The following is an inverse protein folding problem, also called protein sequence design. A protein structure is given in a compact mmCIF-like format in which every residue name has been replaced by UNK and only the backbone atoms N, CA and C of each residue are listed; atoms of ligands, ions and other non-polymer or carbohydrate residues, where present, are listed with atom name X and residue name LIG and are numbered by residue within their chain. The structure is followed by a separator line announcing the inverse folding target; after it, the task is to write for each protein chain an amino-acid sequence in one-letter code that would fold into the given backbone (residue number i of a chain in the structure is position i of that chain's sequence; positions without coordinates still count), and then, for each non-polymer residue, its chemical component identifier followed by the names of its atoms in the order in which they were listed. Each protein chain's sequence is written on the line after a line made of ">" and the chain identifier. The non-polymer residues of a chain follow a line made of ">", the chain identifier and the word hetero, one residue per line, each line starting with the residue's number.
data_IF_662961059223
#
_entry.id   IF_662961059223
#
_cell.length_a   1.000
_cell.length_b   1.000
_cell.length_c   1.000
_cell.angle_alpha   90.00
_cell.angle_beta   90.00
_cell.angle_gamma   90.00
#
_symmetry.space_group_name_H-M   'P 1'
#
loop_
_entity.id
_entity.type
_entity.pdbx_description
1 polymer ?
#
# COMPACT_ATOMS: atom_id res chain seq x y z
N UNK A 1 -18.28 -12.26 17.20
CA UNK A 1 -18.78 -13.57 17.84
C UNK A 1 -18.66 -14.20 18.85
N UNK A 2 -19.01 -14.89 19.50
CA UNK A 2 -19.44 -15.02 21.09
C UNK A 2 -18.50 -15.95 21.16
N UNK A 3 -17.71 -16.52 20.37
CA UNK A 3 -17.00 -17.63 21.16
C UNK A 3 -14.82 -16.69 21.32
N UNK A 4 -14.49 -17.10 21.86
CA UNK A 4 -13.18 -16.85 22.16
C UNK A 4 -12.19 -17.86 21.49
N UNK A 5 -11.13 -17.22 20.62
CA UNK A 5 -10.15 -17.75 19.85
C UNK A 5 -9.66 -19.20 20.53
N UNK A 6 -9.14 -18.84 21.36
CA UNK A 6 -8.83 -19.67 22.86
C UNK A 6 -9.65 -20.82 22.70
N UNK A 7 -10.59 -21.10 22.75
CA UNK A 7 -11.85 -21.94 22.77
C UNK A 7 -12.10 -23.11 22.03
N UNK A 8 -11.45 -22.24 20.77
CA UNK A 8 -12.12 -23.17 19.51
C UNK A 8 -10.93 -24.24 19.24
N UNK A 9 -11.49 -25.20 19.00
CA UNK A 9 -10.65 -26.72 19.18
C UNK A 9 -9.64 -26.62 17.65
N UNK A 10 -8.41 -27.16 18.02
CA UNK A 10 -6.95 -27.09 16.76
C UNK A 10 -7.75 -27.61 15.88
N UNK A 11 -8.28 -28.66 15.37
CA UNK A 11 -9.03 -29.10 14.01
C UNK A 11 -10.00 -28.18 13.54
N UNK A 12 -10.52 -27.55 14.05
CA UNK A 12 -11.61 -26.40 13.79
C UNK A 12 -10.72 -25.28 13.61
N UNK A 13 -10.04 -25.19 14.13
CA UNK A 13 -9.13 -23.59 13.69
C UNK A 13 -8.54 -23.91 12.39
N UNK A 14 -7.77 -25.34 12.08
CA UNK A 14 -6.96 -25.51 10.60
C UNK A 14 -8.19 -25.62 9.89
N UNK A 15 -9.11 -26.18 9.87
CA UNK A 15 -10.48 -25.96 9.04
C UNK A 15 -10.50 -24.67 8.41
N UNK A 16 -10.99 -23.64 9.21
CA UNK A 16 -11.91 -22.40 9.57
C UNK A 16 -10.59 -21.48 8.65
N UNK A 17 -9.53 -21.67 9.09
CA UNK A 17 -8.21 -20.86 8.12
C UNK A 17 -7.99 -21.19 6.92
N UNK A 18 -8.08 -22.72 7.18
CA UNK A 18 -7.70 -22.87 5.47
C UNK A 18 -8.55 -23.05 4.12
N UNK A 19 -10.00 -22.80 4.72
CA UNK A 19 -10.98 -22.37 4.00
C UNK A 19 -11.29 -20.72 3.74
N UNK A 20 -10.56 -19.89 5.13
CA UNK A 20 -10.32 -18.28 4.21
C UNK A 20 -9.16 -18.25 3.26
N UNK A 21 -8.09 -19.08 3.53
CA UNK A 21 -6.65 -18.68 2.77
C UNK A 21 -6.95 -19.45 1.31
N UNK A 22 -7.95 -20.29 0.96
CA UNK A 22 -8.25 -21.21 -0.35
C UNK A 22 -9.38 -20.02 -0.76
N UNK A 23 -10.15 -19.52 -0.38
CA UNK A 23 -10.96 -18.33 -0.63
C UNK A 23 -10.59 -17.16 -1.17
N UNK A 24 -9.26 -16.44 -0.16
CA UNK A 24 -8.78 -15.42 -0.94
C UNK A 24 -7.59 -15.86 -2.11
N UNK A 25 -7.35 -17.17 -2.19
CA UNK A 25 -6.15 -17.12 -3.28
C UNK A 25 -6.80 -17.72 -4.37
N UNK A 26 -8.12 -17.72 -4.44
CA UNK A 26 -8.85 -17.64 -5.65
C UNK A 26 -9.26 -17.04 -6.28
N UNK A 27 -9.23 -16.01 -5.54
CA UNK A 27 -9.82 -14.46 -6.37
C UNK A 27 -8.37 -13.80 -7.39
N UNK A 28 -8.91 -13.48 -8.19
CA UNK A 28 -8.15 -12.56 -9.19
C UNK A 28 -7.81 -11.81 -9.69
N UNK A 29 -8.94 -10.73 -9.08
CA UNK A 29 -9.06 -9.32 -9.59
C UNK A 29 -9.60 -8.43 -8.03
N UNK A 30 -8.81 -7.46 -8.04
CA UNK A 30 -9.10 -6.96 -7.06
C UNK A 30 -10.59 -6.34 -6.71
N UNK A 31 -12.14 -5.98 -7.42
CA UNK A 31 -13.06 -6.01 -7.43
C UNK A 31 -13.83 -7.38 -6.83
N UNK A 32 -13.22 -8.26 -7.39
CA UNK A 32 -13.48 -9.23 -6.50
C UNK A 32 -13.10 -9.72 -4.83
N UNK A 33 -11.82 -9.16 -4.97
CA UNK A 33 -11.07 -8.96 -3.23
C UNK A 33 -11.83 -8.19 -2.53
N UNK A 34 -12.46 -6.98 -3.25
CA UNK A 34 -13.21 -5.71 -2.79
C UNK A 34 -14.43 -5.98 -2.25
N UNK A 35 -15.10 -6.77 -3.04
CA UNK A 35 -16.29 -7.16 -2.49
C UNK A 35 -16.23 -8.17 -1.55
N UNK A 36 -15.63 -9.52 -1.93
CA UNK A 36 -15.45 -10.68 -0.90
C UNK A 36 -14.83 -9.96 0.93
N UNK A 37 -14.35 -8.71 0.85
CA UNK A 37 -13.66 -8.23 2.04
C UNK A 37 -15.11 -7.49 2.40
N UNK A 38 -16.12 -6.73 1.15
CA UNK A 38 -17.46 -6.04 1.62
C UNK A 38 -18.12 -6.85 2.61
N UNK A 39 -18.48 -8.17 2.42
CA UNK A 39 -18.87 -9.48 2.71
C UNK A 39 -18.52 -9.80 3.96
N UNK A 40 -17.13 -10.22 4.21
CA UNK A 40 -16.80 -10.71 5.13
C UNK A 40 -16.38 -9.98 6.66
N UNK A 41 -16.35 -8.74 6.49
CA UNK A 41 -16.04 -8.08 7.39
C UNK A 41 -16.71 -6.78 7.71
N UNK A 42 -16.93 -5.98 8.88
CA UNK A 42 -17.42 -4.82 9.22
C UNK A 42 -16.51 -4.05 8.21
N UNK A 43 -17.12 -2.63 8.39
CA UNK A 43 -16.29 -1.29 7.78
C UNK A 43 -14.74 -0.54 8.69
N UNK A 44 -15.54 -0.73 9.89
CA UNK A 44 -14.26 -0.82 10.90
C UNK A 44 -12.83 -1.84 10.89
N UNK A 45 -13.40 -2.91 10.90
CA UNK A 45 -12.43 -4.12 10.34
C UNK A 45 -11.55 -4.07 9.40
N UNK A 46 -12.44 -3.46 8.21
CA UNK A 46 -11.79 -3.42 7.13
C UNK A 46 -10.48 -2.00 6.80
N UNK A 47 -11.11 -0.95 7.76
CA UNK A 47 -10.10 0.36 8.19
C UNK A 47 -9.39 -0.43 8.62
N UNK A 48 -9.57 -1.10 9.76
CA UNK A 48 -8.29 -1.30 10.74
C UNK A 48 -7.61 -2.40 10.11
N UNK A 49 -7.86 -3.14 8.96
CA UNK A 49 -6.92 -3.87 8.31
C UNK A 49 -5.95 -3.10 7.46
N UNK A 50 -6.49 -2.18 6.50
CA UNK A 50 -6.00 -1.06 5.85
C UNK A 50 -5.12 -0.23 6.53
N UNK A 51 -5.49 0.39 7.71
CA UNK A 51 -4.09 1.44 8.46
C UNK A 51 -3.16 0.34 8.61
N UNK A 52 -3.28 -0.81 9.15
CA UNK A 52 -2.16 -1.88 9.50
C UNK A 52 -1.16 -2.14 8.36
N UNK A 53 -1.80 -2.19 6.83
CA UNK A 53 -0.79 -2.24 5.84
C UNK A 53 -0.32 -1.29 5.47
N UNK A 54 -0.80 0.45 6.03
CA UNK A 54 -0.23 1.52 5.63
C UNK A 54 1.23 1.73 6.47
N UNK A 55 0.62 1.57 7.59
CA UNK A 55 1.52 1.38 9.00
C UNK A 55 2.62 0.76 8.40
N UNK A 56 2.51 -0.71 7.80
CA UNK A 56 4.13 -1.56 7.88
C UNK A 56 4.93 -0.77 6.17
N UNK A 57 3.94 0.16 5.51
CA UNK A 57 4.47 0.45 4.19
C UNK A 57 5.61 1.54 4.74
N UNK A 58 5.11 2.42 5.68
CA UNK A 58 5.31 3.34 5.84
C UNK A 58 7.32 3.28 7.08
N UNK A 59 6.69 2.06 7.90
CA UNK A 59 7.77 1.66 8.74
C UNK A 59 8.83 1.22 7.56
N UNK A 60 8.69 0.33 6.82
CA UNK A 60 9.49 -0.33 5.35
C UNK A 60 10.34 1.35 4.54
N UNK A 61 9.83 2.34 4.66
CA UNK A 61 9.92 3.78 4.22
C UNK A 61 10.63 4.05 5.40
N UNK A 62 11.30 3.73 6.19
CA UNK A 62 11.86 4.50 6.64
C UNK A 62 11.28 5.79 8.18
N UNK A 63 10.45 5.84 7.64
CA UNK A 63 9.63 6.63 8.59
C UNK A 63 9.68 6.53 10.30
N UNK A 64 9.62 7.52 11.37
CA UNK A 64 9.45 7.51 12.81
C UNK A 64 7.82 7.39 12.91
N UNK A 65 8.40 6.91 14.47
CA UNK A 65 6.77 6.77 14.80
C UNK A 65 6.15 7.67 14.78
N UNK A 66 6.71 8.84 14.82
CA UNK A 66 6.27 10.30 15.28
C UNK A 66 5.37 10.67 14.15
N UNK A 67 6.26 10.24 13.11
CA UNK A 67 5.53 10.91 11.63
C UNK A 67 4.21 9.99 11.49
N UNK A 68 4.21 8.66 11.61
CA UNK A 68 3.09 7.35 11.16
C UNK A 68 1.77 8.16 12.10
N UNK A 69 2.48 8.04 13.34
CA UNK A 69 1.30 8.63 14.19
C UNK A 69 0.50 10.18 14.13
N UNK A 70 1.23 11.39 13.20
CA UNK A 70 0.76 12.48 12.66
C UNK A 70 -0.02 11.92 11.61
N UNK A 71 0.34 11.07 10.50
CA UNK A 71 -0.12 10.65 9.00
C UNK A 71 -1.74 9.71 9.57
N UNK A 72 -1.23 9.10 9.87
CA UNK A 72 -2.40 8.13 10.40
C UNK A 72 -3.38 8.17 11.25
N UNK A 73 -2.76 8.56 12.20
CA UNK A 73 -3.91 9.22 13.25
C UNK A 73 -4.10 8.19 14.52
N UNK A 74 -3.04 7.36 14.43
CA UNK A 74 -2.67 5.76 15.44
C UNK A 74 -2.33 6.07 16.55
N UNK A 75 -2.38 5.23 17.85
CA UNK A 75 -1.78 5.23 18.90
C UNK A 75 -0.07 4.59 18.61
N UNK A 76 0.97 5.08 19.19
CA UNK A 76 2.64 4.12 19.35
C UNK A 76 2.26 2.23 19.47
N UNK A 77 1.54 2.09 20.21
CA UNK A 77 1.03 0.73 20.44
C UNK A 77 1.30 -0.05 19.56
N UNK A 78 -0.18 0.42 18.81
CA UNK A 78 -0.15 0.03 17.50
C UNK A 78 0.73 -0.18 16.72
N UNK A 79 1.73 1.25 16.57
CA UNK A 79 2.80 0.61 15.27
C UNK A 79 3.65 -0.46 15.76
N UNK A 80 3.68 -0.15 17.11
CA UNK A 80 4.74 -0.86 17.70
C UNK A 80 4.66 -2.65 17.33
N UNK A 81 2.97 -2.90 17.52
CA UNK A 81 2.54 -3.93 17.12
C UNK A 81 2.77 -4.41 15.49
N UNK A 82 2.41 -3.85 14.88
CA UNK A 82 3.02 -3.52 13.87
C UNK A 82 4.25 -3.86 13.29
N UNK A 83 5.15 -3.02 13.71
CA UNK A 83 6.63 -3.61 12.93
C UNK A 83 6.85 -4.61 14.01
N UNK A 84 6.24 -5.13 15.18
CA UNK A 84 7.15 -6.49 15.46
C UNK A 84 5.96 -7.46 14.56
N UNK A 85 5.29 -7.25 13.99
CA UNK A 85 4.48 -8.62 13.03
C UNK A 85 5.49 -8.03 11.66
N UNK A 86 6.11 -7.14 11.07
CA UNK A 86 6.68 -6.60 10.28
C UNK A 86 7.51 -7.53 10.29
N UNK A 87 8.68 -7.44 11.24
CA UNK A 87 10.07 -8.03 11.87
C UNK A 87 9.80 -9.10 11.95
N UNK A 88 8.62 -9.85 12.17
CA UNK A 88 8.70 -11.57 12.19
C UNK A 88 8.87 -12.21 11.07
N UNK A 89 9.49 -13.46 11.16
CA UNK A 89 9.76 -14.58 10.20
C UNK A 89 8.94 -14.52 8.98
N UNK A 90 7.40 -14.64 9.35
CA UNK A 90 6.65 -15.06 8.10
C UNK A 90 6.60 -14.24 6.61
N UNK A 91 7.27 -13.34 6.26
CA UNK A 91 7.51 -12.54 5.56
C UNK A 91 6.71 -11.73 4.32
N UNK A 92 5.49 -11.99 5.08
CA UNK A 92 3.94 -11.80 4.08
C UNK A 92 4.20 -10.36 4.28
N UNK A 93 3.92 -9.70 5.24
CA UNK A 93 4.04 -7.84 4.78
C UNK A 93 4.91 -7.51 4.02
N UNK A 94 6.24 -7.59 4.40
CA UNK A 94 6.94 -7.21 3.44
C UNK A 94 6.93 -7.45 1.62
N UNK A 95 6.58 -8.39 1.40
CA UNK A 95 6.21 -8.99 0.33
C UNK A 95 4.80 -7.97 -0.33
N UNK A 96 4.16 -8.42 0.61
CA UNK A 96 2.41 -7.89 -0.17
C UNK A 96 3.14 -6.30 -0.13
N UNK A 97 3.58 -5.31 0.70
CA UNK A 97 3.98 -4.03 1.01
C UNK A 97 4.90 -3.64 -0.20
N UNK A 98 5.83 -4.35 -0.73
CA UNK A 98 6.41 -4.22 -1.68
C UNK A 98 5.78 -4.29 -2.93
N UNK A 99 4.93 -5.67 -3.34
CA UNK A 99 4.11 -5.38 -4.27
C UNK A 99 3.22 -4.12 -4.52
N UNK A 100 2.52 -3.49 -3.60
CA UNK A 100 1.89 -2.57 -3.39
C UNK A 100 2.28 -0.91 -4.42
N UNK A 101 3.54 -1.06 -3.44
CA UNK A 101 4.27 0.30 -4.23
C UNK A 101 5.07 -0.20 -5.49
N UNK A 102 5.22 -0.92 -6.21
CA UNK A 102 5.15 -1.33 -7.45
C UNK A 102 4.28 -0.93 -8.07
N UNK A 103 2.60 -1.66 -7.69
CA UNK A 103 1.46 -1.58 -8.43
C UNK A 103 1.37 0.32 -8.32
N UNK A 104 1.28 0.63 -7.35
CA UNK A 104 1.28 2.23 -7.18
C UNK A 104 2.22 3.19 -7.60
N UNK A 105 3.17 2.92 -7.84
CA UNK A 105 4.24 3.89 -9.24
C UNK A 105 3.85 3.23 -10.60
N UNK A 106 3.39 2.10 -10.76
CA UNK A 106 2.72 1.93 -12.32
C UNK A 106 1.45 2.87 -12.39
N UNK A 107 0.80 2.90 -11.72
CA UNK A 107 -0.54 3.98 -11.66
C UNK A 107 0.31 5.53 -11.90
N UNK A 108 0.54 5.80 -11.09
CA UNK A 108 1.11 7.13 -10.87
C UNK A 108 2.07 7.07 -12.60
N UNK A 109 2.88 6.60 -12.94
CA UNK A 109 3.33 6.64 -14.46
C UNK A 109 2.27 6.61 -15.36
N UNK A 110 1.26 5.98 -15.62
CA UNK A 110 0.24 5.94 -15.93
C UNK A 110 -0.41 7.11 -16.02
N UNK A 111 -1.09 7.41 -15.21
CA UNK A 111 -1.81 8.88 -14.74
C UNK A 111 -0.67 9.95 -15.09
N UNK A 112 0.76 9.92 -14.68
CA UNK A 112 1.49 11.04 -15.58
C UNK A 112 1.71 10.88 -16.80
N UNK A 113 1.80 9.92 -17.89
CA UNK A 113 1.88 9.65 -18.89
C UNK A 113 0.79 9.96 -19.33
N UNK A 114 -0.28 10.12 -19.20
CA UNK A 114 -2.05 10.38 -19.73
C UNK A 114 -2.21 12.02 -19.70
N UNK A 115 -1.88 12.56 -18.54
CA UNK A 115 -1.89 13.97 -18.48
C UNK A 115 -0.80 15.21 -19.82
N UNK A 116 0.41 13.96 -20.41
CA UNK A 116 1.14 14.48 -21.55
C UNK A 116 -0.17 14.44 -22.58
N UNK A 117 -1.18 15.88 -22.43
CA UNK A 117 -1.51 16.23 -23.75
C UNK A 117 -0.79 16.74 -24.91
N UNK A 118 -1.14 16.27 -26.25
CA UNK A 118 -0.27 16.95 -27.03
C UNK A 118 -0.35 18.74 -27.02
N UNK A 119 0.74 19.19 -26.76
CA UNK A 119 1.07 21.16 -26.78
C UNK A 119 0.83 21.49 -25.60
N UNK A 120 1.37 20.44 -24.64
CA UNK A 120 1.68 20.94 -23.32
C UNK A 120 3.10 21.39 -23.27
N UNK A 121 3.58 22.06 -22.28
CA UNK A 121 5.03 22.65 -22.23
C UNK A 121 6.01 22.09 -21.98
N UNK A 122 5.68 20.66 -21.36
CA UNK A 122 6.23 19.06 -20.77
C UNK A 122 6.61 18.48 -22.16
N UNK A 123 5.08 18.57 -23.13
CA UNK A 123 5.83 17.74 -23.86
C UNK A 123 6.24 18.19 -25.30
N UNK A 124 6.16 20.10 -25.02
CA UNK A 124 7.11 20.45 -26.23
C UNK A 124 8.69 20.82 -25.68
N UNK A 125 8.73 20.92 -24.77
CA UNK A 125 10.15 20.50 -24.22
C UNK A 125 11.07 19.01 -24.41
N UNK A 126 10.31 17.93 -24.47
CA UNK A 126 10.46 16.73 -24.80
C UNK A 126 10.86 16.38 -26.05
N UNK A 127 9.68 17.14 -27.09
CA UNK A 127 9.78 16.71 -28.95
C UNK A 127 11.25 17.69 -29.17
N UNK A 128 10.83 18.87 -28.80
CA UNK A 128 12.16 20.14 -28.91
C UNK A 128 13.17 20.75 -27.92
N UNK A 129 14.16 19.63 -27.89
CA UNK A 129 15.14 19.88 -26.62
C UNK A 129 15.56 21.07 -26.80
N UNK A 130 16.07 21.22 -27.90
CA UNK A 130 17.09 22.36 -28.16
C UNK A 130 16.86 23.89 -28.17
N UNK A 131 15.20 23.55 -28.47
CA UNK A 131 13.88 24.95 -28.70
C UNK A 131 14.39 25.37 -26.90
N UNK A 132 14.69 24.62 -26.03
CA UNK A 132 14.55 24.93 -24.76
C UNK A 132 15.35 25.04 -24.36
N UNK A 133 16.70 24.71 -25.08
CA UNK A 133 17.88 24.63 -24.32
C UNK A 133 18.77 26.07 -23.02
N UNK A 134 18.06 27.20 -23.54
CA UNK A 134 17.87 27.89 -22.66
C UNK A 134 17.70 27.58 -21.26
N UNK A 135 16.23 27.67 -21.53
CA UNK A 135 15.51 27.27 -20.51
C UNK A 135 16.07 25.85 -18.91
N UNK A 136 16.77 25.18 -20.26
CA UNK A 136 16.80 23.86 -19.20
C UNK A 136 18.25 24.07 -18.38
N UNK A 137 18.89 24.70 -19.28
CA UNK A 137 20.23 25.21 -18.58
C UNK A 137 20.36 26.01 -17.08
N UNK A 138 18.76 26.88 -17.47
CA UNK A 138 18.38 28.20 -16.17
C UNK A 138 17.70 27.31 -15.03
N UNK A 139 17.07 26.39 -15.51
CA UNK A 139 16.82 25.00 -14.62
C UNK A 139 17.70 24.21 -13.68
N UNK A 140 19.02 24.41 -14.44
CA UNK A 140 20.40 23.80 -13.71
C UNK A 140 20.70 24.63 -13.11
N UNK A 141 21.12 25.94 -12.80
CA UNK A 141 21.53 27.06 -12.45
C UNK A 141 20.95 26.80 -11.05
N UNK A 142 19.61 27.33 -11.23
CA UNK A 142 18.64 27.22 -10.12
C UNK A 142 18.23 25.94 -8.79
N UNK A 143 18.88 25.20 -9.16
CA UNK A 143 19.11 23.51 -8.40
C UNK A 143 20.21 23.74 -7.53
N UNK A 144 20.52 24.73 -6.75
CA UNK A 144 21.64 25.09 -5.69
C UNK A 144 21.17 25.34 -4.68
#
# INVERSE_FOLDING_TARGET
>A
MKIKPRKVKNSDRIKYLDALYTAVASLKSREEVKNFLRDLLTESERIMMGRRVVIAQRLLEDKTYDEIRREIGVGVDTIMRVHRWLSGDDGGYEKAVKTLNKVLESREKRYNKEIYEPGSFKWLKRRYPLHFFLFNLFDELNKK
#
